data_IF_377732233287
#
_entry.id   IF_377732233287
#
_cell.length_a   1.000
_cell.length_b   1.000
_cell.length_c   1.000
_cell.angle_alpha   90.00
_cell.angle_beta   90.00
_cell.angle_gamma   90.00
#
_symmetry.space_group_name_H-M   'P 1'
#
loop_
_entity.id
_entity.type
_entity.pdbx_description
1 polymer ?
#
# COMPACT_ATOMS: atom_id res chain seq x y z
N UNK A 1 -9.40 -9.76 10.56
CA UNK A 1 -8.91 -8.88 11.45
C UNK A 1 -8.34 -8.33 12.22
N UNK A 2 -7.65 -8.20 13.37
CA UNK A 2 -7.72 -8.25 14.92
C UNK A 2 -8.19 -6.52 15.50
N UNK A 3 -7.44 -6.37 14.91
CA UNK A 3 -6.74 -5.09 15.57
C UNK A 3 -7.40 -3.49 15.01
N UNK A 4 -8.09 -4.35 13.43
CA UNK A 4 -8.30 -2.70 12.39
C UNK A 4 -9.74 -3.31 12.05
N UNK A 5 -10.58 -2.36 11.12
CA UNK A 5 -11.23 -2.27 10.80
C UNK A 5 -11.03 -2.15 9.22
N UNK A 6 -11.64 -2.69 8.31
CA UNK A 6 -11.36 -2.66 6.45
C UNK A 6 -10.88 -1.09 5.99
N UNK A 7 -11.74 -0.55 6.54
CA UNK A 7 -11.55 1.37 6.18
C UNK A 7 -11.01 1.97 6.93
N UNK A 8 -10.81 1.26 8.51
CA UNK A 8 -10.22 2.34 9.49
C UNK A 8 -8.42 2.51 9.39
N UNK A 9 -8.22 0.96 8.75
CA UNK A 9 -6.65 0.85 8.30
C UNK A 9 -6.35 2.09 6.92
N UNK A 10 -7.37 1.80 6.04
CA UNK A 10 -6.80 2.50 4.69
C UNK A 10 -7.04 3.89 5.26
N UNK A 11 -8.05 4.17 6.52
CA UNK A 11 -8.25 5.96 6.85
C UNK A 11 -6.66 6.47 7.42
N UNK A 12 -6.61 5.11 8.32
CA UNK A 12 -5.15 5.86 9.09
C UNK A 12 -3.85 5.92 8.58
N UNK A 13 -3.62 4.92 7.04
CA UNK A 13 -1.93 5.17 6.64
C UNK A 13 -2.46 6.31 5.92
N UNK A 14 -3.75 7.25 5.40
CA UNK A 14 -3.85 8.11 4.43
C UNK A 14 -3.70 9.27 5.57
N UNK A 15 -4.67 9.08 6.69
CA UNK A 15 -3.77 10.37 7.57
C UNK A 15 -2.11 10.15 7.88
N UNK A 16 -2.06 8.72 8.24
CA UNK A 16 -0.61 9.48 9.31
C UNK A 16 0.37 9.77 7.06
N UNK A 17 0.08 9.11 6.31
CA UNK A 17 0.36 10.03 5.43
C UNK A 17 0.37 11.27 4.75
N UNK A 18 -0.01 12.03 5.29
CA UNK A 18 -0.71 13.57 5.42
C UNK A 18 0.42 14.37 6.37
N UNK A 19 0.04 13.77 7.39
CA UNK A 19 1.15 13.79 8.87
C UNK A 19 3.04 14.06 8.61
N UNK A 20 3.27 12.70 7.93
CA UNK A 20 4.47 12.60 7.13
C UNK A 20 4.71 13.55 6.02
N UNK A 21 3.80 14.26 5.16
CA UNK A 21 4.21 14.82 3.86
C UNK A 21 4.70 16.62 4.75
N UNK A 22 3.29 17.09 6.01
CA UNK A 22 4.07 18.10 6.65
C UNK A 22 5.16 17.97 7.46
N UNK A 23 5.77 17.16 7.48
CA UNK A 23 7.57 17.38 7.95
C UNK A 23 8.15 17.87 6.88
N UNK A 24 7.79 18.03 5.48
CA UNK A 24 8.85 18.82 4.93
C UNK A 24 9.74 17.51 4.33
N UNK A 25 9.84 16.25 4.31
CA UNK A 25 10.96 15.21 4.55
C UNK A 25 10.67 14.49 2.86
N UNK A 26 9.76 15.59 2.03
CA UNK A 26 9.35 14.21 0.51
C UNK A 26 8.60 13.08 0.62
N UNK A 27 8.18 12.91 -0.45
CA UNK A 27 7.28 11.70 -0.54
C UNK A 27 7.79 10.63 -0.05
N UNK A 28 9.02 10.23 -0.58
CA UNK A 28 10.10 8.90 -0.75
C UNK A 28 9.83 8.46 0.66
N UNK A 29 10.02 9.61 1.60
CA UNK A 29 10.45 9.48 3.13
C UNK A 29 8.95 9.22 3.75
N UNK A 30 8.11 10.00 3.28
CA UNK A 30 6.60 9.53 3.99
C UNK A 30 6.24 8.21 3.48
N UNK A 31 6.55 7.50 2.35
CA UNK A 31 5.77 6.48 2.00
C UNK A 31 6.85 5.27 2.99
N UNK A 32 8.15 5.27 3.32
CA UNK A 32 9.46 4.59 3.52
C UNK A 32 8.88 4.46 5.40
N UNK A 33 8.44 5.57 5.82
CA UNK A 33 7.71 5.72 7.43
C UNK A 33 6.12 4.93 7.14
N UNK A 34 5.38 5.01 6.28
CA UNK A 34 4.38 3.92 6.18
C UNK A 34 4.66 2.78 6.24
N UNK A 35 5.86 2.37 5.53
CA UNK A 35 6.08 0.69 5.53
C UNK A 35 6.45 0.42 7.00
N UNK A 36 7.24 1.38 7.30
CA UNK A 36 7.83 0.82 8.78
C UNK A 36 7.12 0.59 9.79
N UNK A 37 5.62 1.60 9.83
CA UNK A 37 4.78 1.94 11.04
C UNK A 37 3.70 1.33 10.43
N UNK A 38 3.21 0.42 9.70
CA UNK A 38 2.08 -0.51 9.30
C UNK A 38 2.73 -2.22 8.71
N UNK A 39 4.12 -2.46 9.57
CA UNK A 39 4.24 -3.46 9.18
C UNK A 39 4.37 -4.86 10.02
N UNK A 40 3.96 -6.05 9.35
CA UNK A 40 3.64 -6.95 10.49
C UNK A 40 2.31 -7.18 10.98
N UNK A 41 1.13 -6.38 10.29
CA UNK A 41 0.06 -6.12 10.98
C UNK A 41 -0.62 -7.45 10.84
N UNK A 42 -0.72 -8.69 10.22
CA UNK A 42 -1.39 -9.72 9.90
C UNK A 42 -1.13 -9.68 8.39
N UNK A 43 -1.53 -11.21 7.76
CA UNK A 43 -1.59 -12.01 6.85
C UNK A 43 -2.85 -10.45 5.39
N UNK A 44 -3.98 -10.10 5.51
CA UNK A 44 -5.11 -9.18 5.08
C UNK A 44 -4.45 -8.14 5.59
N UNK A 45 -4.69 -7.58 6.38
CA UNK A 45 -3.95 -6.29 6.79
C UNK A 45 -2.84 -5.73 6.13
N UNK A 46 -1.77 -6.84 5.98
CA UNK A 46 -0.48 -6.38 5.22
C UNK A 46 -0.82 -6.41 3.64
N UNK A 47 -1.44 -6.70 3.24
CA UNK A 47 -1.85 -6.90 1.88
C UNK A 47 -3.13 -5.57 1.69
N UNK A 48 -3.42 -5.32 2.81
CA UNK A 48 -4.48 -3.99 3.14
C UNK A 48 -3.41 -2.36 2.64
N UNK A 49 -2.66 -2.94 3.81
CA UNK A 49 -1.27 -2.05 3.89
C UNK A 49 -0.43 -1.57 2.67
N UNK A 50 -0.25 -2.77 1.75
CA UNK A 50 0.42 -2.62 0.37
C UNK A 50 -0.06 -2.14 -0.71
N UNK A 51 -0.94 -2.05 -0.55
CA UNK A 51 -2.41 -1.52 -1.30
C UNK A 51 -3.08 -0.36 -1.05
N UNK A 52 -3.03 0.33 -0.37
CA UNK A 52 -3.10 1.80 0.32
C UNK A 52 -1.72 2.50 -0.08
N UNK A 53 -0.70 2.10 0.54
CA UNK A 53 0.50 2.17 -0.35
C UNK A 53 1.15 2.63 -1.79
N UNK A 54 0.57 1.46 -2.31
CA UNK A 54 0.63 1.71 -3.57
C UNK A 54 -0.37 2.10 -4.50
N UNK A 55 -1.44 2.66 -4.07
CA UNK A 55 -2.51 3.94 -4.29
C UNK A 55 -1.99 5.18 -4.44
N UNK A 56 -1.32 5.50 -3.12
CA UNK A 56 -0.29 6.57 -3.03
C UNK A 56 1.12 6.58 -3.74
N UNK A 57 1.71 5.73 -4.31
CA UNK A 57 2.74 5.51 -5.32
C UNK A 57 2.60 6.01 -6.17
N UNK A 58 1.38 5.08 -7.26
CA UNK A 58 1.18 5.40 -8.58
C UNK A 58 0.12 6.59 -8.64
N UNK A 59 0.40 7.73 -7.97
CA UNK A 59 0.11 9.35 -7.69
C UNK A 59 1.03 9.98 -7.41
N UNK A 60 2.63 9.53 -7.98
CA UNK A 60 3.98 10.76 -8.13
C UNK A 60 4.26 10.26 -9.44
N UNK A 61 5.05 11.45 -9.68
CA UNK A 61 6.12 11.20 -11.10
C UNK A 61 6.65 9.55 -10.91
N UNK A 62 7.75 9.51 -9.96
CA UNK A 62 8.45 8.35 -9.85
C UNK A 62 8.01 7.52 -8.66
N UNK A 63 8.39 5.95 -8.85
CA UNK A 63 8.49 5.21 -7.80
C UNK A 63 9.44 4.24 -7.57
N UNK A 64 10.15 4.43 -6.33
CA UNK A 64 11.36 3.68 -6.13
C UNK A 64 11.12 2.09 -6.48
N UNK A 65 11.92 1.40 -7.82
CA UNK A 65 11.79 0.04 -7.63
C UNK A 65 11.59 -0.97 -7.13
N UNK A 66 12.57 -1.08 -5.70
CA UNK A 66 12.51 -2.05 -3.95
C UNK A 66 11.01 -1.22 -3.50
N UNK A 67 9.89 -0.66 -4.20
CA UNK A 67 8.58 -0.59 -3.59
C UNK A 67 8.12 -1.14 -4.52
N UNK A 68 8.00 -1.14 -5.65
CA UNK A 68 7.19 -1.31 -7.02
C UNK A 68 7.44 -2.66 -7.07
N UNK A 69 8.68 -3.72 -6.70
CA UNK A 69 8.96 -5.06 -6.60
C UNK A 69 8.02 -5.54 -5.79
N UNK A 70 8.32 -4.90 -4.38
CA UNK A 70 7.40 -5.17 -2.78
C UNK A 70 6.15 -5.52 -2.79
N UNK A 71 5.62 -4.34 -2.94
CA UNK A 71 3.91 -4.22 -3.34
C UNK A 71 3.21 -5.34 -4.21
N UNK A 72 3.88 -5.34 -5.31
CA UNK A 72 3.64 -6.16 -6.50
C UNK A 72 3.84 -7.80 -6.19
N UNK A 73 5.12 -7.90 -5.96
CA UNK A 73 5.19 -9.78 -5.08
C UNK A 73 4.35 -9.96 -3.85
N UNK A 74 3.53 -8.66 -3.18
CA UNK A 74 2.92 -9.24 -2.46
C UNK A 74 1.09 -9.37 -2.96
N UNK A 75 1.07 -8.50 -3.32
CA UNK A 75 -0.26 -8.10 -4.06
C UNK A 75 -0.76 -9.09 -5.06
N UNK A 76 0.31 -9.84 -5.56
CA UNK A 76 0.28 -10.60 -6.86
C UNK A 76 -0.02 -12.00 -6.09
N UNK A 77 0.01 -12.35 -4.75
CA UNK A 77 -0.27 -13.44 -4.57
C UNK A 77 -1.44 -13.29 -3.85
N UNK A 78 -1.90 -12.46 -3.70
CA UNK A 78 -3.90 -11.91 -2.69
C UNK A 78 -4.33 -13.34 -3.40
N UNK A 79 -5.05 -14.26 -2.24
CA UNK A 79 -6.17 -15.14 -2.88
C UNK A 79 -7.56 -14.64 -1.99
N UNK A 80 -8.66 -14.35 -2.39
CA UNK A 80 -9.82 -13.52 -2.13
C UNK A 80 -10.49 -14.68 -1.42
N UNK A 81 -10.39 -15.74 -1.57
CA UNK A 81 -10.66 -17.03 -0.88
C UNK A 81 -10.32 -16.97 0.38
N UNK A 82 -8.93 -16.84 0.77
CA UNK A 82 -8.33 -16.98 1.88
C UNK A 82 -8.92 -16.06 3.01
N UNK A 83 -9.46 -14.73 2.50
CA UNK A 83 -9.57 -13.03 3.12
C UNK A 83 -11.16 -13.44 3.72
N UNK A 84 -11.79 -14.70 3.38
CA UNK A 84 -13.14 -14.60 3.48
C UNK A 84 -13.47 -14.53 5.35
N UNK A 85 -12.34 -15.28 6.06
CA UNK A 85 -12.43 -15.08 7.55
C UNK A 85 -12.09 -13.63 8.31
N UNK A 86 -11.34 -12.76 7.36
CA UNK A 86 -11.65 -11.51 7.72
C UNK A 86 -12.32 -10.50 7.32
N UNK A 87 -12.23 -10.79 5.67
CA UNK A 87 -12.86 -9.42 5.22
C UNK A 87 -14.26 -9.70 4.97
N UNK A 88 -15.29 -9.07 4.54
CA UNK A 88 -17.00 -9.40 4.01
C UNK A 88 -16.68 -9.39 2.69
N UNK A 89 -17.60 -10.24 1.64
CA UNK A 89 -17.93 -10.04 0.16
C UNK A 89 -17.76 -8.92 -0.45
N UNK A 90 -18.02 -7.83 0.27
CA UNK A 90 -18.27 -6.51 -0.47
C UNK A 90 -16.70 -6.19 -0.11
N UNK A 91 -15.66 -6.32 0.91
CA UNK A 91 -14.51 -4.99 1.40
C UNK A 91 -13.47 -6.17 0.37
N UNK A 92 -13.59 -7.68 -0.06
CA UNK A 92 -12.83 -8.64 -0.67
C UNK A 92 -13.11 -7.90 -2.09
N UNK A 93 -14.42 -7.81 -2.46
CA UNK A 93 -14.62 -7.51 -3.74
C UNK A 93 -13.73 -5.63 -4.22
N UNK A 94 -14.25 -4.56 -2.99
CA UNK A 94 -13.71 -3.33 -3.45
C UNK A 94 -11.67 -4.18 -3.18
N UNK A 95 -11.18 -4.48 -2.46
CA UNK A 95 -9.85 -5.17 -2.03
C UNK A 95 -9.32 -5.69 -3.37
N UNK A 96 -9.91 -6.74 -3.85
CA UNK A 96 -9.61 -6.92 -5.33
C UNK A 96 -9.41 -5.72 -6.67
N UNK A 97 -10.09 -4.57 -6.41
CA UNK A 97 -10.55 -4.13 -7.07
C UNK A 97 -9.11 -3.39 -7.07
N UNK A 98 -9.21 -2.80 -6.12
CA UNK A 98 -8.08 -1.93 -5.80
C UNK A 98 -6.77 -2.29 -5.90
N UNK A 99 -6.40 -3.44 -5.62
CA UNK A 99 -5.02 -4.03 -6.24
C UNK A 99 -4.99 -4.10 -7.47
N UNK A 100 -5.95 -4.75 -8.08
CA UNK A 100 -5.41 -4.72 -9.45
C UNK A 100 -5.17 -3.01 -10.33
N UNK A 101 -6.13 -2.21 -9.72
CA UNK A 101 -5.56 -0.72 -10.07
C UNK A 101 -3.99 -0.33 -9.66
N UNK A 102 -3.56 -1.23 -8.48
CA UNK A 102 -2.48 -0.77 -8.15
C UNK A 102 -1.05 -1.43 -8.63
N UNK A 103 -1.22 -2.68 -9.65
CA UNK A 103 -0.43 -3.88 -9.98
C UNK A 103 -0.69 -2.87 -11.40
N UNK A 104 -2.06 -2.51 -12.08
CA UNK A 104 -1.29 -1.77 -13.39
C UNK A 104 -1.16 -0.53 -13.48
N UNK A 105 -1.14 0.20 -12.17
CA UNK A 105 -1.01 1.91 -11.89
C UNK A 105 1.07 1.47 -12.29
N UNK A 106 1.28 0.71 -11.09
CA UNK A 106 2.92 0.32 -10.62
C UNK A 106 3.88 0.16 -11.90
N UNK A 107 3.04 -0.72 -13.28
CA UNK A 107 3.34 -1.03 -14.34
C UNK A 107 3.80 0.25 -15.69
N UNK A 108 2.98 1.07 -15.10
CA UNK A 108 2.82 2.31 -16.02
C UNK A 108 3.84 3.47 -15.14
N UNK A 109 3.95 3.81 -14.09
CA UNK A 109 4.68 4.46 -13.11
C UNK A 109 6.13 4.95 -13.87
N UNK A 110 7.08 5.92 -13.79
CA UNK A 110 8.20 5.69 -14.11
C UNK A 110 9.06 5.34 -12.97
N UNK A 111 10.27 4.76 -13.43
CA UNK A 111 10.78 3.81 -12.16
C UNK A 111 12.09 4.66 -11.56
N UNK A 112 12.13 5.34 -10.45
CA UNK A 112 13.03 5.12 -9.48
C UNK A 112 13.98 4.40 -9.49
N UNK A 113 15.49 4.32 -9.87
CA UNK A 113 16.44 2.78 -9.49
C UNK A 113 17.60 3.55 -8.51
N UNK A 114 17.13 5.08 -7.59
CA UNK A 114 18.10 5.05 -6.87
C UNK A 114 17.76 5.31 -5.63
N UNK A 115 18.50 4.28 -4.76
CA UNK A 115 17.78 4.16 -3.44
C UNK A 115 18.08 5.15 -2.49
N UNK A 116 19.16 6.29 -2.82
CA UNK A 116 19.51 7.31 -1.70
C UNK A 116 18.54 8.84 -2.46
N UNK A 117 18.39 8.66 -3.44
CA UNK A 117 17.65 10.56 -4.38
C UNK A 117 16.46 10.84 -3.05
N UNK A 118 16.99 11.39 -2.19
CA UNK A 118 17.07 13.53 -1.70
C UNK A 118 17.82 13.54 -1.77
#
# INVERSE_FOLDING_TARGET
MKDWEYNELFEAIQETYKELLDEDRGYKYAIAKLSDEFDNLGKIEDVIVDTAIGEIAIGHDKVFIGLIEGITRRLSKFNPQEAGDELTLEEIKDLSRRINKVIEGLKNVEVDYNPSAE
#
